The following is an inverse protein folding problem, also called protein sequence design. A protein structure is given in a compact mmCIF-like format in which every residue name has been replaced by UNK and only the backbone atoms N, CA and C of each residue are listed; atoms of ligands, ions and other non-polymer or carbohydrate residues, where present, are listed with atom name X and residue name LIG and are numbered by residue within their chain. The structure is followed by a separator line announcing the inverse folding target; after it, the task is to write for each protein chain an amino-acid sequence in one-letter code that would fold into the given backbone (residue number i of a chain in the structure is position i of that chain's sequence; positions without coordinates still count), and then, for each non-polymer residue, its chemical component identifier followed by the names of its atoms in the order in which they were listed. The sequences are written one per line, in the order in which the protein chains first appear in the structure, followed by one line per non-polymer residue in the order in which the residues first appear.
data_IF_224222103166
#
_entry.id   IF_224222103166
#
_cell.length_a   1.000
_cell.length_b   1.000
_cell.length_c   1.000
_cell.angle_alpha   90.00
_cell.angle_beta   90.00
_cell.angle_gamma   90.00
#
_symmetry.space_group_name_H-M   'P 1'
#
loop_
_entity.id
_entity.type
_entity.pdbx_description
1 polymer ?
2 non-polymer ?
3 water ?
#
# COMPACT_ATOMS: atom_id res chain seq x y z
N UNK A 2 23.91 16.63 12.47
CA UNK A 2 22.48 16.71 12.26
C UNK A 2 21.77 16.47 13.57
N UNK A 3 20.79 17.29 13.86
CA UNK A 3 20.04 17.20 15.07
C UNK A 3 18.57 17.05 14.80
N UNK A 4 18.21 16.71 13.57
CA UNK A 4 16.82 16.43 13.27
C UNK A 4 16.69 15.05 12.65
N UNK A 5 15.71 14.28 13.10
CA UNK A 5 15.51 12.94 12.57
C UNK A 5 14.94 13.04 11.15
N UNK A 6 15.41 12.17 10.26
CA UNK A 6 14.97 12.18 8.87
C UNK A 6 14.28 10.86 8.55
N UNK A 7 13.04 10.96 8.04
CA UNK A 7 12.15 9.84 7.78
C UNK A 7 11.67 9.92 6.35
N UNK A 8 11.77 8.81 5.61
CA UNK A 8 11.23 8.76 4.25
C UNK A 8 10.25 7.59 4.15
N UNK A 9 9.68 7.40 2.97
CA UNK A 9 8.98 6.15 2.70
C UNK A 9 7.48 6.23 2.51
N UNK A 10 6.78 5.21 2.99
CA UNK A 10 5.38 4.95 2.66
C UNK A 10 4.47 6.17 2.86
N UNK A 11 3.66 6.45 1.83
CA UNK A 11 2.59 7.43 1.94
C UNK A 11 1.45 6.91 2.82
N UNK A 12 1.30 5.59 2.90
CA UNK A 12 0.28 5.03 3.79
C UNK A 12 0.64 5.29 5.26
N UNK A 13 1.92 5.13 5.61
CA UNK A 13 2.36 5.35 6.98
C UNK A 13 2.53 6.84 7.27
N UNK A 14 2.86 7.65 6.26
CA UNK A 14 3.13 9.09 6.40
C UNK A 14 2.22 9.84 7.37
N UNK A 15 0.89 9.73 7.29
CA UNK A 15 0.05 10.54 8.22
C UNK A 15 0.25 10.13 9.66
N UNK A 16 0.59 8.88 9.90
CA UNK A 16 0.78 8.37 11.25
C UNK A 16 2.10 8.87 11.82
N UNK A 17 3.19 8.63 11.11
CA UNK A 17 4.49 9.14 11.53
C UNK A 17 4.48 10.65 11.70
N UNK A 18 3.67 11.36 10.90
CA UNK A 18 3.60 12.81 11.03
C UNK A 18 3.04 13.21 12.39
N UNK A 19 1.92 12.61 12.79
CA UNK A 19 1.34 12.87 14.11
C UNK A 19 2.34 12.54 15.23
N UNK A 20 3.01 11.38 15.15
CA UNK A 20 3.98 11.06 16.18
C UNK A 20 5.08 12.13 16.20
N UNK A 21 5.54 12.54 15.02
CA UNK A 21 6.60 13.55 14.95
C UNK A 21 6.13 14.87 15.55
N UNK A 22 4.90 15.30 15.24
CA UNK A 22 4.41 16.57 15.76
C UNK A 22 4.41 16.57 17.29
N UNK A 23 3.89 15.49 17.89
CA UNK A 23 3.93 15.37 19.34
C UNK A 23 5.36 15.33 19.87
N UNK A 24 6.23 14.56 19.22
CA UNK A 24 7.61 14.45 19.63
C UNK A 24 8.30 15.81 19.68
N UNK A 25 7.99 16.67 18.70
CA UNK A 25 8.64 17.97 18.62
C UNK A 25 8.38 18.88 19.82
N UNK A 26 7.40 18.52 20.67
CA UNK A 26 7.11 19.27 21.88
C UNK A 26 7.75 18.69 23.14
N UNK A 27 8.59 17.63 23.01
CA UNK A 27 9.16 16.95 24.16
C UNK A 27 10.68 17.11 24.22
N UNK A 28 11.20 18.27 23.85
CA UNK A 28 12.61 18.50 24.04
C UNK A 28 13.51 17.96 22.94
N UNK A 29 12.94 17.66 21.78
CA UNK A 29 13.68 17.42 20.55
C UNK A 29 12.98 18.19 19.43
N UNK A 30 13.71 18.43 18.34
CA UNK A 30 13.13 19.09 17.17
C UNK A 30 12.17 18.15 16.44
N UNK A 31 11.17 18.73 15.78
CA UNK A 31 10.21 17.94 15.02
C UNK A 31 10.90 17.20 13.88
N UNK A 32 10.83 15.87 13.82
CA UNK A 32 11.48 15.14 12.72
C UNK A 32 11.01 15.61 11.35
N UNK A 33 11.87 15.41 10.36
CA UNK A 33 11.54 15.68 8.96
C UNK A 33 11.04 14.39 8.32
N UNK A 34 9.90 14.48 7.65
CA UNK A 34 9.24 13.31 7.06
C UNK A 34 8.92 13.61 5.61
N UNK A 35 9.28 12.68 4.72
CA UNK A 35 8.92 12.78 3.31
C UNK A 35 8.02 11.62 2.93
N UNK A 36 7.00 11.85 2.11
CA UNK A 36 6.18 10.78 1.59
C UNK A 36 6.78 10.45 0.25
N UNK A 37 7.55 9.38 0.20
CA UNK A 37 8.22 8.99 -1.03
C UNK A 37 7.79 7.68 -1.58
N UNK A 38 6.93 6.99 -0.90
CA UNK A 38 6.62 5.65 -1.34
C UNK A 38 7.57 4.62 -0.68
N UNK A 39 7.03 3.45 -0.40
CA UNK A 39 7.82 2.41 0.26
C UNK A 39 9.11 2.05 -0.51
N UNK A 40 8.99 1.86 -1.83
CA UNK A 40 10.12 1.45 -2.62
C UNK A 40 11.09 2.59 -2.81
N UNK A 41 10.60 3.79 -3.02
CA UNK A 41 11.46 4.93 -3.12
C UNK A 41 12.18 5.21 -1.80
N UNK A 42 11.51 4.99 -0.69
CA UNK A 42 12.09 5.23 0.61
C UNK A 42 13.17 4.20 0.93
N UNK A 43 12.91 2.95 0.62
CA UNK A 43 13.90 1.91 0.77
C UNK A 43 15.18 2.16 -0.01
N UNK A 44 15.05 2.63 -1.22
CA UNK A 44 16.21 2.96 -2.01
C UNK A 44 17.04 4.08 -1.37
N UNK A 45 16.37 5.11 -0.90
CA UNK A 45 17.05 6.18 -0.22
C UNK A 45 17.69 5.73 1.12
N UNK A 46 16.92 5.08 1.96
CA UNK A 46 17.44 4.53 3.23
C UNK A 46 18.68 3.68 2.98
N UNK A 47 18.62 2.81 1.98
CA UNK A 47 19.70 1.88 1.71
C UNK A 47 20.88 2.43 0.89
N UNK A 48 20.82 3.70 0.51
CA UNK A 48 21.88 4.31 -0.26
C UNK A 48 23.24 4.34 0.47
N UNK A 49 23.21 4.52 1.78
CA UNK A 49 24.46 4.47 2.53
C UNK A 49 24.22 4.63 4.02
N UNK A 50 25.25 4.37 4.81
CA UNK A 50 25.15 4.40 6.25
C UNK A 50 25.40 5.74 6.89
N UNK A 51 25.85 6.71 6.14
CA UNK A 51 26.10 7.99 6.69
C UNK A 51 24.93 8.79 7.13
N UNK A 52 25.21 9.82 7.91
CA UNK A 52 24.19 10.76 8.37
C UNK A 52 23.47 11.50 7.22
N UNK A 53 24.11 11.62 6.07
CA UNK A 53 23.44 12.23 4.93
C UNK A 53 22.27 11.38 4.42
N UNK A 54 22.10 10.19 4.97
CA UNK A 54 21.04 9.31 4.50
C UNK A 54 19.98 9.13 5.58
N UNK A 55 18.76 8.73 5.20
CA UNK A 55 17.64 8.72 6.16
C UNK A 55 17.87 7.80 7.35
N UNK A 56 17.36 8.24 8.50
CA UNK A 56 17.34 7.45 9.72
C UNK A 56 16.29 6.35 9.68
N UNK A 57 15.15 6.60 9.03
CA UNK A 57 13.98 5.74 9.08
C UNK A 57 13.31 5.76 7.71
N UNK A 58 12.88 4.59 7.24
CA UNK A 58 11.98 4.52 6.11
C UNK A 58 10.70 3.79 6.52
N UNK A 59 9.56 4.42 6.23
CA UNK A 59 8.24 3.85 6.46
C UNK A 59 7.88 2.92 5.30
N UNK A 60 7.15 1.86 5.63
CA UNK A 60 6.87 0.84 4.61
C UNK A 60 5.48 0.28 4.82
N UNK A 61 4.73 0.14 3.73
CA UNK A 61 3.40 -0.49 3.76
C UNK A 61 3.44 -1.92 3.23
N UNK A 62 4.63 -2.52 3.22
CA UNK A 62 4.85 -3.95 3.03
C UNK A 62 6.26 -4.21 3.55
N UNK A 63 6.54 -5.46 3.90
CA UNK A 63 7.85 -5.80 4.46
C UNK A 63 8.97 -5.41 3.50
N UNK A 64 10.14 -5.10 4.06
CA UNK A 64 11.30 -4.85 3.23
C UNK A 64 11.60 -6.04 2.31
N UNK A 65 11.98 -5.78 1.06
CA UNK A 65 12.18 -6.84 0.09
C UNK A 65 13.61 -7.37 0.17
N UNK A 66 13.80 -8.58 -0.36
CA UNK A 66 15.14 -9.17 -0.38
C UNK A 66 16.10 -8.31 -1.19
N UNK A 67 15.65 -7.81 -2.34
CA UNK A 67 16.47 -6.91 -3.13
C UNK A 67 16.85 -5.66 -2.34
N UNK A 68 15.97 -5.18 -1.46
CA UNK A 68 16.27 -3.98 -0.70
C UNK A 68 17.26 -4.25 0.42
N UNK A 69 17.05 -5.35 1.15
CA UNK A 69 18.01 -5.79 2.14
C UNK A 69 19.38 -6.00 1.52
N UNK A 70 19.42 -6.50 0.29
CA UNK A 70 20.70 -6.72 -0.37
C UNK A 70 21.38 -5.40 -0.66
N UNK A 71 20.66 -4.41 -1.16
CA UNK A 71 21.25 -3.08 -1.38
C UNK A 71 21.81 -2.44 -0.09
N UNK A 72 21.04 -2.52 0.98
CA UNK A 72 21.46 -2.00 2.28
C UNK A 72 22.76 -2.65 2.69
N UNK A 73 22.78 -3.97 2.66
CA UNK A 73 23.95 -4.72 3.03
C UNK A 73 25.16 -4.28 2.21
N UNK A 74 24.92 -4.13 0.91
CA UNK A 74 26.03 -3.72 0.05
C UNK A 74 26.57 -2.36 0.46
N UNK A 75 25.69 -1.44 0.81
CA UNK A 75 26.10 -0.12 1.25
C UNK A 75 26.34 -0.06 2.76
N UNK A 76 26.54 -1.22 3.39
CA UNK A 76 27.01 -1.28 4.76
C UNK A 76 25.95 -1.19 5.84
N UNK A 77 24.69 -1.32 5.50
CA UNK A 77 23.62 -1.29 6.47
C UNK A 77 23.09 -2.69 6.68
N UNK A 78 23.52 -3.33 7.73
CA UNK A 78 23.01 -4.66 8.10
C UNK A 78 22.27 -4.62 9.40
N UNK A 79 22.41 -3.53 10.16
CA UNK A 79 21.69 -3.41 11.40
C UNK A 79 20.42 -2.59 11.23
N UNK A 80 19.33 -3.28 11.00
CA UNK A 80 18.06 -2.61 10.77
C UNK A 80 17.02 -3.17 11.72
N UNK A 81 16.30 -2.28 12.38
CA UNK A 81 15.25 -2.70 13.25
C UNK A 81 13.92 -2.52 12.54
N UNK A 82 13.16 -3.58 12.51
CA UNK A 82 11.84 -3.53 11.91
C UNK A 82 10.82 -3.30 13.02
N UNK A 83 10.00 -2.28 12.86
CA UNK A 83 8.92 -2.02 13.79
C UNK A 83 7.54 -2.14 13.11
N UNK A 84 6.70 -3.02 13.62
CA UNK A 84 5.33 -3.15 13.10
C UNK A 84 4.42 -2.28 13.94
N UNK A 85 3.84 -1.24 13.34
CA UNK A 85 3.05 -0.28 14.09
C UNK A 85 1.57 -0.63 14.20
N UNK A 86 1.05 -1.48 13.32
CA UNK A 86 -0.38 -1.66 13.23
C UNK A 86 -0.75 -2.18 11.85
N UNK A 87 -2.01 -2.01 11.49
CA UNK A 87 -2.53 -2.55 10.23
C UNK A 87 -3.23 -1.48 9.40
N UNK A 88 -3.36 -1.79 8.11
CA UNK A 88 -4.04 -1.00 7.11
C UNK A 88 -5.01 -1.92 6.38
N UNK A 89 -6.02 -1.32 5.78
CA UNK A 89 -6.84 -2.02 4.80
C UNK A 89 -6.85 -1.23 3.52
N UNK A 90 -6.27 -1.78 2.44
CA UNK A 90 -6.32 -1.09 1.17
C UNK A 90 -7.79 -0.94 0.77
N UNK A 91 -8.19 0.29 0.51
CA UNK A 91 -9.59 0.61 0.26
C UNK A 91 -9.73 1.04 -1.19
N UNK A 92 -10.63 0.38 -1.91
CA UNK A 92 -10.96 0.72 -3.28
C UNK A 92 -12.16 1.67 -3.20
N UNK A 93 -11.88 2.96 -3.20
CA UNK A 93 -12.91 3.97 -2.95
C UNK A 93 -13.42 4.59 -4.25
N UNK A 94 -14.59 5.22 -4.16
CA UNK A 94 -15.23 5.87 -5.29
C UNK A 94 -16.34 6.77 -4.76
N UNK A 95 -16.91 7.58 -5.66
CA UNK A 95 -17.83 8.62 -5.27
C UNK A 95 -19.06 8.07 -4.55
N UNK A 96 -19.49 8.78 -3.51
CA UNK A 96 -20.75 8.49 -2.82
C UNK A 96 -21.94 8.49 -3.77
N UNK A 97 -21.86 9.26 -4.86
CA UNK A 97 -23.00 9.36 -5.78
C UNK A 97 -23.32 8.05 -6.48
N UNK A 98 -22.39 7.10 -6.50
CA UNK A 98 -22.63 5.83 -7.16
C UNK A 98 -23.21 4.82 -6.18
N UNK A 99 -23.65 3.67 -6.74
CA UNK A 99 -24.25 2.60 -5.97
C UNK A 99 -23.19 1.77 -5.27
N UNK A 100 -23.51 1.20 -4.10
CA UNK A 100 -22.64 0.20 -3.49
C UNK A 100 -22.37 -0.91 -4.48
N UNK A 101 -21.24 -1.59 -4.30
CA UNK A 101 -20.81 -2.63 -5.22
C UNK A 101 -19.87 -3.58 -4.48
N UNK A 102 -19.85 -4.84 -4.92
CA UNK A 102 -18.96 -5.85 -4.36
C UNK A 102 -18.22 -6.50 -5.52
N UNK A 103 -16.90 -6.49 -5.42
CA UNK A 103 -16.01 -7.18 -6.37
C UNK A 103 -15.28 -8.30 -5.64
N UNK A 104 -15.24 -9.48 -6.24
CA UNK A 104 -14.36 -10.55 -5.80
C UNK A 104 -12.92 -10.26 -6.25
N UNK A 105 -11.98 -10.97 -5.68
CA UNK A 105 -10.62 -10.77 -6.08
C UNK A 105 -10.45 -11.08 -7.57
N UNK A 106 -11.11 -12.11 -8.08
CA UNK A 106 -11.01 -12.45 -9.48
C UNK A 106 -11.56 -11.32 -10.37
N UNK A 107 -12.70 -10.78 -9.98
CA UNK A 107 -13.25 -9.63 -10.70
C UNK A 107 -12.20 -8.55 -10.85
N UNK A 108 -11.53 -8.22 -9.73
CA UNK A 108 -10.53 -7.16 -9.74
C UNK A 108 -9.35 -7.53 -10.63
N UNK A 109 -8.89 -8.75 -10.52
CA UNK A 109 -7.81 -9.23 -11.38
C UNK A 109 -8.21 -9.06 -12.87
N UNK A 110 -9.36 -9.60 -13.25
CA UNK A 110 -9.77 -9.55 -14.65
C UNK A 110 -9.86 -8.12 -15.24
N UNK A 111 -10.31 -7.18 -14.44
CA UNK A 111 -10.43 -5.80 -14.89
C UNK A 111 -9.09 -5.11 -15.04
N UNK A 112 -8.17 -5.43 -14.14
CA UNK A 112 -6.89 -4.77 -14.12
C UNK A 112 -5.76 -5.42 -14.90
N UNK A 113 -5.87 -6.71 -15.12
CA UNK A 113 -4.82 -7.42 -15.77
C UNK A 113 -4.35 -6.98 -17.12
N UNK A 114 -3.07 -7.21 -17.33
CA UNK A 114 -2.54 -6.97 -18.66
C UNK A 114 -3.24 -7.82 -19.71
N UNK A 115 -3.65 -9.04 -19.37
CA UNK A 115 -4.12 -10.00 -20.36
C UNK A 115 -5.48 -10.56 -19.96
N UNK A 116 -6.21 -11.00 -20.98
CA UNK A 116 -7.37 -11.88 -20.85
C UNK A 116 -7.04 -13.18 -21.55
N UNK A 117 -7.44 -14.30 -20.96
CA UNK A 117 -7.32 -15.57 -21.65
C UNK A 117 -8.48 -15.66 -22.63
N UNK A 118 -8.16 -15.78 -23.92
CA UNK A 118 -9.16 -15.89 -24.99
C UNK A 118 -8.77 -17.07 -25.88
N UNK A 119 -9.61 -18.10 -25.92
CA UNK A 119 -9.37 -19.26 -26.76
C UNK A 119 -8.00 -19.88 -26.43
N UNK A 120 -7.73 -20.03 -25.13
CA UNK A 120 -6.53 -20.71 -24.67
C UNK A 120 -5.24 -19.93 -24.88
N UNK A 121 -5.33 -18.62 -25.04
CA UNK A 121 -4.19 -17.78 -25.39
C UNK A 121 -4.26 -16.48 -24.61
N UNK A 122 -3.10 -15.96 -24.23
CA UNK A 122 -3.05 -14.67 -23.56
C UNK A 122 -3.06 -13.56 -24.61
N UNK A 123 -4.04 -12.65 -24.52
CA UNK A 123 -4.11 -11.48 -25.37
C UNK A 123 -4.36 -10.26 -24.48
N UNK A 124 -4.06 -9.08 -25.02
CA UNK A 124 -4.25 -7.84 -24.29
C UNK A 124 -5.69 -7.74 -23.81
N UNK A 125 -5.86 -7.28 -22.56
CA UNK A 125 -7.14 -7.26 -21.86
C UNK A 125 -8.27 -6.80 -22.76
N UNK A 126 -9.31 -7.64 -22.89
CA UNK A 126 -10.45 -7.35 -23.77
C UNK A 126 -11.68 -6.94 -22.98
N UNK A 127 -11.55 -6.67 -21.69
CA UNK A 127 -12.69 -6.26 -20.88
C UNK A 127 -12.72 -4.74 -20.80
N UNK A 128 -13.84 -4.14 -21.23
CA UNK A 128 -13.99 -2.69 -21.15
C UNK A 128 -15.05 -2.24 -20.16
N UNK A 129 -15.93 -3.14 -19.72
CA UNK A 129 -17.05 -2.83 -18.84
C UNK A 129 -17.17 -3.93 -17.80
N UNK A 130 -17.39 -3.54 -16.54
CA UNK A 130 -17.45 -4.52 -15.45
C UNK A 130 -18.50 -5.60 -15.72
N UNK A 131 -19.63 -5.21 -16.29
CA UNK A 131 -20.72 -6.15 -16.56
C UNK A 131 -20.34 -7.26 -17.52
N UNK A 132 -19.32 -7.03 -18.38
CA UNK A 132 -18.82 -8.10 -19.24
C UNK A 132 -18.14 -9.20 -18.44
N UNK A 133 -17.43 -8.82 -17.38
CA UNK A 133 -16.70 -9.77 -16.54
C UNK A 133 -17.67 -10.64 -15.76
N UNK A 134 -18.79 -10.08 -15.34
CA UNK A 134 -19.74 -10.78 -14.49
C UNK A 134 -21.06 -10.03 -14.61
N UNK A 135 -22.07 -10.69 -15.15
CA UNK A 135 -23.35 -10.04 -15.40
C UNK A 135 -23.98 -9.44 -14.14
N UNK A 136 -23.54 -9.88 -12.95
CA UNK A 136 -24.03 -9.34 -11.69
C UNK A 136 -23.40 -8.00 -11.33
N UNK A 137 -22.34 -7.61 -12.01
CA UNK A 137 -21.69 -6.32 -11.81
C UNK A 137 -22.39 -5.24 -12.62
N UNK A 138 -22.24 -3.97 -12.14
CA UNK A 138 -22.90 -2.95 -12.94
C UNK A 138 -22.41 -2.66 -14.34
N UNK A 139 -23.30 -2.19 -15.19
CA UNK A 139 -22.93 -1.72 -16.50
C UNK A 139 -22.21 -0.47 -16.20
N UNK A 140 -20.89 -0.52 -16.24
CA UNK A 140 -20.07 0.58 -15.89
C UNK A 140 -18.71 0.37 -16.53
N UNK A 141 -18.22 1.41 -17.19
CA UNK A 141 -16.93 1.27 -17.80
C UNK A 141 -15.82 1.15 -16.78
N UNK A 142 -14.84 0.34 -17.09
CA UNK A 142 -13.70 0.14 -16.22
C UNK A 142 -12.75 1.30 -16.24
N UNK A 143 -12.67 2.00 -15.10
CA UNK A 143 -11.78 3.17 -14.96
C UNK A 143 -11.17 3.13 -13.57
N UNK A 144 -9.91 2.73 -13.46
CA UNK A 144 -9.27 2.61 -12.21
C UNK A 144 -7.92 3.34 -12.15
N UNK A 145 -7.71 4.08 -11.07
CA UNK A 145 -6.49 4.77 -10.87
C UNK A 145 -5.66 3.86 -9.96
N UNK A 146 -4.56 3.37 -10.45
CA UNK A 146 -3.73 2.45 -9.69
C UNK A 146 -2.52 3.08 -9.01
N UNK A 147 -2.09 2.52 -7.88
CA UNK A 147 -0.99 3.21 -7.22
C UNK A 147 0.34 3.21 -8.02
N UNK A 148 1.28 4.04 -7.61
CA UNK A 148 2.57 4.04 -8.30
C UNK A 148 3.30 2.69 -8.34
N UNK A 149 4.00 2.43 -9.43
CA UNK A 149 4.70 1.17 -9.57
C UNK A 149 5.66 0.70 -8.53
N UNK A 150 6.26 1.62 -7.81
CA UNK A 150 7.20 1.29 -6.77
C UNK A 150 6.59 1.41 -5.37
N UNK A 151 5.31 1.78 -5.28
CA UNK A 151 4.64 1.89 -4.01
C UNK A 151 4.43 0.59 -3.27
N UNK A 152 4.41 0.64 -1.95
CA UNK A 152 4.08 -0.57 -1.23
C UNK A 152 2.63 -1.00 -1.44
N UNK A 153 1.75 -0.03 -1.71
CA UNK A 153 0.35 -0.34 -1.98
C UNK A 153 0.23 -1.14 -3.28
N UNK A 154 1.00 -0.78 -4.30
CA UNK A 154 1.04 -1.60 -5.51
C UNK A 154 1.53 -3.01 -5.18
N UNK A 155 2.64 -3.13 -4.44
CA UNK A 155 3.15 -4.46 -4.10
C UNK A 155 2.10 -5.28 -3.35
N UNK A 156 1.44 -4.68 -2.37
CA UNK A 156 0.50 -5.44 -1.57
C UNK A 156 -0.73 -5.84 -2.39
N UNK A 157 -1.20 -4.93 -3.26
CA UNK A 157 -2.33 -5.27 -4.12
C UNK A 157 -1.95 -6.39 -5.08
N UNK A 158 -0.71 -6.35 -5.59
CA UNK A 158 -0.22 -7.43 -6.46
C UNK A 158 -0.23 -8.77 -5.73
N UNK A 159 0.19 -8.77 -4.45
CA UNK A 159 0.25 -9.99 -3.67
C UNK A 159 -1.13 -10.44 -3.23
N UNK A 160 -1.91 -9.54 -2.63
CA UNK A 160 -3.16 -9.91 -1.98
C UNK A 160 -4.33 -10.03 -2.95
N UNK A 161 -4.35 -9.25 -4.02
CA UNK A 161 -5.43 -9.26 -4.98
C UNK A 161 -5.06 -9.91 -6.34
N UNK A 162 -4.06 -9.36 -7.04
CA UNK A 162 -3.68 -9.87 -8.33
C UNK A 162 -3.27 -11.34 -8.32
N UNK A 163 -2.36 -11.72 -7.45
CA UNK A 163 -1.88 -13.10 -7.37
C UNK A 163 -3.01 -14.05 -7.02
N UNK A 164 -3.86 -13.63 -6.11
CA UNK A 164 -4.93 -14.49 -5.64
C UNK A 164 -6.15 -14.49 -6.53
N UNK A 165 -6.39 -13.39 -7.22
CA UNK A 165 -7.52 -13.30 -8.11
C UNK A 165 -7.21 -13.92 -9.45
N UNK A 166 -5.93 -14.16 -9.70
CA UNK A 166 -5.50 -14.71 -10.95
C UNK A 166 -6.09 -16.06 -11.18
N UNK A 167 -6.70 -16.24 -12.33
CA UNK A 167 -7.25 -17.54 -12.66
C UNK A 167 -6.25 -18.68 -12.85
N UNK A 168 -6.71 -19.89 -12.58
CA UNK A 168 -5.88 -21.06 -12.89
C UNK A 168 -5.41 -21.05 -14.35
N UNK A 169 -6.31 -20.72 -15.27
CA UNK A 169 -5.98 -20.77 -16.69
C UNK A 169 -4.89 -19.77 -17.04
N UNK A 170 -4.99 -18.55 -16.54
CA UNK A 170 -3.98 -17.55 -16.78
C UNK A 170 -2.64 -17.97 -16.17
N UNK A 171 -2.68 -18.46 -14.95
CA UNK A 171 -1.46 -18.88 -14.26
C UNK A 171 -0.67 -19.87 -15.12
N UNK A 172 -1.37 -20.86 -15.62
CA UNK A 172 -0.75 -21.85 -16.47
C UNK A 172 -0.12 -21.27 -17.76
N UNK A 173 -0.81 -20.35 -18.42
CA UNK A 173 -0.24 -19.71 -19.61
C UNK A 173 1.00 -18.89 -19.26
N UNK A 174 0.94 -18.10 -18.18
CA UNK A 174 2.12 -17.34 -17.78
C UNK A 174 3.28 -18.27 -17.41
N UNK A 175 2.99 -19.34 -16.66
CA UNK A 175 4.04 -20.30 -16.28
C UNK A 175 4.69 -20.90 -17.51
N UNK A 176 3.88 -21.27 -18.50
CA UNK A 176 4.42 -21.86 -19.72
C UNK A 176 5.21 -20.82 -20.53
N UNK A 177 4.71 -19.59 -20.62
CA UNK A 177 5.49 -18.54 -21.27
C UNK A 177 6.81 -18.28 -20.55
N UNK A 178 6.81 -18.31 -19.23
CA UNK A 178 8.01 -18.11 -18.45
C UNK A 178 9.00 -19.27 -18.69
N UNK A 179 8.52 -20.49 -18.57
CA UNK A 179 9.36 -21.65 -18.86
C UNK A 179 9.98 -21.56 -20.25
N UNK A 180 9.22 -21.05 -21.22
CA UNK A 180 9.69 -20.87 -22.59
C UNK A 180 10.60 -19.67 -22.74
N UNK A 181 10.80 -18.88 -21.71
CA UNK A 181 11.86 -17.87 -21.74
C UNK A 181 11.48 -16.44 -21.36
N UNK A 182 10.20 -16.17 -21.14
CA UNK A 182 9.77 -14.81 -20.84
C UNK A 182 9.97 -14.54 -19.35
N UNK A 183 11.04 -13.81 -19.00
CA UNK A 183 11.35 -13.56 -17.60
C UNK A 183 10.27 -12.74 -16.91
N UNK A 184 9.64 -11.82 -17.64
CA UNK A 184 8.56 -11.01 -17.07
C UNK A 184 7.38 -11.85 -16.61
N UNK A 185 7.25 -13.07 -17.12
CA UNK A 185 6.13 -13.92 -16.74
C UNK A 185 6.39 -14.74 -15.48
N UNK A 186 7.55 -14.63 -14.86
CA UNK A 186 7.74 -15.36 -13.61
C UNK A 186 6.86 -14.83 -12.48
N UNK A 187 6.67 -13.54 -12.43
CA UNK A 187 5.78 -12.92 -11.45
C UNK A 187 4.69 -12.16 -12.20
N UNK A 188 3.70 -12.87 -12.75
CA UNK A 188 2.76 -12.21 -13.66
C UNK A 188 1.73 -11.35 -12.95
N UNK A 189 1.60 -11.47 -11.62
CA UNK A 189 0.70 -10.63 -10.84
C UNK A 189 1.12 -9.16 -10.86
N UNK A 190 2.28 -8.85 -11.41
CA UNK A 190 2.75 -7.47 -11.52
C UNK A 190 2.23 -6.77 -12.77
N UNK A 191 1.55 -7.49 -13.67
CA UNK A 191 1.26 -7.00 -15.01
C UNK A 191 -0.14 -6.41 -15.06
N UNK A 192 -0.23 -5.13 -15.39
CA UNK A 192 -1.49 -4.40 -15.54
C UNK A 192 -1.71 -3.99 -16.98
N UNK A 193 -2.99 -3.89 -17.36
CA UNK A 193 -3.33 -3.34 -18.67
C UNK A 193 -2.72 -1.94 -18.83
N UNK A 194 -2.25 -1.64 -20.03
CA UNK A 194 -1.67 -0.34 -20.31
C UNK A 194 -2.43 0.37 -21.43
N UNK A 195 -3.74 0.14 -21.50
CA UNK A 195 -4.58 0.77 -22.51
C UNK A 195 -5.35 1.97 -21.96
N UNK A 196 -4.97 2.50 -20.80
CA UNK A 196 -5.61 3.68 -20.25
C UNK A 196 -6.74 3.41 -19.27
N UNK A 197 -7.15 2.17 -19.09
CA UNK A 197 -8.22 1.84 -18.15
C UNK A 197 -7.69 1.54 -16.74
N UNK A 198 -6.39 1.34 -16.58
CA UNK A 198 -5.76 1.22 -15.27
C UNK A 198 -4.61 2.23 -15.19
N UNK A 199 -4.95 3.51 -15.12
CA UNK A 199 -3.95 4.56 -15.27
C UNK A 199 -3.20 4.78 -13.95
N UNK A 200 -1.87 4.79 -14.02
CA UNK A 200 -1.03 5.07 -12.84
C UNK A 200 -1.20 6.47 -12.25
N UNK A 201 -1.49 6.56 -10.97
CA UNK A 201 -1.75 7.78 -10.23
C UNK A 201 -0.68 8.81 -10.17
N UNK A 202 0.43 8.51 -9.54
CA UNK A 202 1.41 9.57 -9.34
C UNK A 202 1.86 9.68 -7.90
N UNK A 206 -5.11 14.09 -2.62
CA UNK A 206 -6.04 15.17 -2.54
C UNK A 206 -6.79 15.23 -3.84
N UNK A 207 -6.04 15.24 -4.93
CA UNK A 207 -6.65 15.27 -6.24
C UNK A 207 -7.22 13.91 -6.69
N UNK A 208 -6.81 12.82 -6.06
CA UNK A 208 -7.41 11.53 -6.36
C UNK A 208 -8.87 11.63 -5.98
N UNK A 209 -9.14 12.23 -4.82
CA UNK A 209 -10.52 12.37 -4.37
C UNK A 209 -11.29 13.22 -5.34
N UNK A 210 -10.67 14.28 -5.82
CA UNK A 210 -11.32 15.17 -6.76
C UNK A 210 -11.62 14.48 -8.07
N UNK A 211 -10.65 13.71 -8.58
CA UNK A 211 -10.90 12.98 -9.82
C UNK A 211 -12.02 11.96 -9.63
N UNK A 212 -12.08 11.31 -8.46
CA UNK A 212 -13.18 10.38 -8.20
C UNK A 212 -14.52 11.11 -8.13
N UNK A 213 -14.54 12.30 -7.51
CA UNK A 213 -15.78 13.07 -7.50
C UNK A 213 -16.18 13.45 -8.92
N UNK A 214 -15.20 13.79 -9.77
CA UNK A 214 -15.51 14.21 -11.13
C UNK A 214 -16.06 13.07 -11.98
N UNK A 215 -15.72 11.83 -11.68
CA UNK A 215 -16.19 10.69 -12.48
C UNK A 215 -16.59 9.59 -11.51
N UNK A 216 -17.89 9.50 -11.26
CA UNK A 216 -18.42 8.56 -10.30
C UNK A 216 -18.18 7.11 -10.66
N UNK A 217 -17.94 6.84 -11.93
CA UNK A 217 -17.63 5.49 -12.38
C UNK A 217 -16.17 5.06 -12.08
N UNK A 218 -15.33 6.01 -11.73
CA UNK A 218 -13.93 5.72 -11.47
C UNK A 218 -13.68 5.21 -10.08
N UNK A 219 -12.68 4.37 -9.94
CA UNK A 219 -12.31 3.83 -8.64
C UNK A 219 -10.86 4.18 -8.35
N UNK A 220 -10.51 4.26 -7.09
CA UNK A 220 -9.17 4.57 -6.69
C UNK A 220 -8.72 3.87 -5.44
N UNK A 221 -7.42 3.91 -5.16
CA UNK A 221 -6.84 3.23 -4.01
C UNK A 221 -6.56 4.17 -2.85
N UNK A 222 -6.94 3.75 -1.66
CA UNK A 222 -6.65 4.53 -0.49
C UNK A 222 -6.21 3.72 0.68
N UNK A 223 -5.29 4.26 1.46
CA UNK A 223 -4.97 3.66 2.72
C UNK A 223 -6.22 3.98 3.53
N UNK A 224 -6.55 3.16 4.52
CA UNK A 224 -7.75 3.36 5.31
C UNK A 224 -7.93 4.75 5.93
N UNK A 225 -6.87 5.31 6.49
CA UNK A 225 -6.94 6.61 7.15
C UNK A 225 -7.40 7.68 6.16
N UNK A 226 -6.87 7.62 4.95
CA UNK A 226 -7.28 8.55 3.92
C UNK A 226 -8.76 8.37 3.52
N UNK A 227 -9.22 7.13 3.40
CA UNK A 227 -10.63 6.89 3.11
C UNK A 227 -11.56 7.42 4.21
N UNK A 228 -11.20 7.18 5.46
CA UNK A 228 -12.01 7.60 6.58
C UNK A 228 -12.16 9.12 6.57
N UNK A 229 -11.08 9.83 6.29
CA UNK A 229 -11.10 11.28 6.24
C UNK A 229 -12.00 11.76 5.11
N UNK A 230 -12.13 10.95 4.07
CA UNK A 230 -12.91 11.32 2.91
C UNK A 230 -14.34 10.74 2.82
N UNK A 231 -14.82 10.14 3.89
CA UNK A 231 -16.14 9.52 3.88
C UNK A 231 -17.29 10.48 3.56
N UNK A 232 -17.12 11.77 3.78
CA UNK A 232 -18.13 12.73 3.33
C UNK A 232 -18.27 12.75 1.82
N UNK A 233 -17.28 12.23 1.08
CA UNK A 233 -17.28 12.28 -0.36
C UNK A 233 -17.16 10.92 -1.03
N UNK A 234 -16.64 9.90 -0.34
CA UNK A 234 -16.34 8.61 -0.93
C UNK A 234 -16.97 7.47 -0.15
N UNK A 235 -17.16 6.36 -0.85
CA UNK A 235 -17.51 5.08 -0.24
C UNK A 235 -16.52 4.03 -0.71
N UNK A 236 -16.59 2.85 -0.09
CA UNK A 236 -15.68 1.76 -0.37
C UNK A 236 -16.41 0.63 -1.09
N UNK A 237 -15.79 0.10 -2.14
CA UNK A 237 -16.28 -1.13 -2.73
C UNK A 237 -16.14 -2.25 -1.72
N UNK A 238 -17.13 -3.13 -1.65
CA UNK A 238 -16.88 -4.36 -0.94
C UNK A 238 -15.94 -5.21 -1.77
N UNK A 239 -15.10 -5.97 -1.08
CA UNK A 239 -14.16 -6.89 -1.69
C UNK A 239 -14.36 -8.24 -1.01
N UNK A 240 -14.62 -9.27 -1.81
CA UNK A 240 -15.00 -10.60 -1.32
C UNK A 240 -16.12 -10.52 -0.28
N UNK A 241 -17.06 -9.62 -0.49
CA UNK A 241 -18.19 -9.47 0.40
C UNK A 241 -17.98 -8.68 1.67
N UNK A 242 -16.82 -8.06 1.81
CA UNK A 242 -16.51 -7.32 3.00
C UNK A 242 -16.05 -5.91 2.84
N UNK A 243 -16.47 -5.07 3.77
CA UNK A 243 -16.10 -3.68 3.77
C UNK A 243 -14.89 -3.49 4.68
N UNK A 244 -14.08 -2.49 4.37
CA UNK A 244 -13.00 -2.22 5.30
C UNK A 244 -13.56 -1.64 6.59
N UNK A 245 -13.05 -2.07 7.74
CA UNK A 245 -13.46 -1.52 9.02
C UNK A 245 -12.37 -1.79 10.02
N UNK A 246 -12.45 -1.14 11.17
CA UNK A 246 -11.50 -1.40 12.23
C UNK A 246 -11.54 -2.88 12.59
N UNK A 247 -12.73 -3.42 12.72
CA UNK A 247 -12.86 -4.80 13.15
C UNK A 247 -12.39 -5.79 12.08
N UNK A 248 -12.83 -5.55 10.84
CA UNK A 248 -12.48 -6.49 9.78
C UNK A 248 -11.02 -6.41 9.39
N UNK A 249 -10.42 -5.22 9.49
CA UNK A 249 -8.97 -5.13 9.27
C UNK A 249 -8.23 -5.77 10.43
N UNK A 250 -8.71 -5.56 11.67
CA UNK A 250 -7.96 -6.03 12.83
C UNK A 250 -7.89 -7.56 12.89
N UNK A 251 -9.00 -8.25 12.59
CA UNK A 251 -8.96 -9.71 12.61
C UNK A 251 -8.64 -10.31 11.24
N UNK A 252 -8.31 -9.46 10.28
CA UNK A 252 -7.93 -9.85 8.91
C UNK A 252 -9.00 -10.66 8.19
N UNK A 253 -10.27 -10.52 8.58
CA UNK A 253 -11.35 -10.95 7.71
C UNK A 253 -11.41 -10.09 6.45
N UNK A 254 -11.06 -8.80 6.54
CA UNK A 254 -11.03 -7.97 5.35
C UNK A 254 -9.96 -8.50 4.38
N UNK A 255 -10.37 -8.74 3.16
CA UNK A 255 -9.46 -9.36 2.20
C UNK A 255 -8.19 -8.60 1.82
N UNK A 256 -8.18 -7.31 2.09
CA UNK A 256 -6.93 -6.60 1.79
C UNK A 256 -6.41 -5.91 3.05
N UNK A 257 -6.55 -6.58 4.19
CA UNK A 257 -5.83 -6.16 5.38
C UNK A 257 -4.33 -6.39 5.21
N UNK A 258 -3.53 -5.52 5.83
CA UNK A 258 -2.08 -5.63 5.68
C UNK A 258 -1.39 -4.94 6.86
N UNK A 259 -0.17 -5.36 7.20
CA UNK A 259 0.58 -4.67 8.25
C UNK A 259 1.31 -3.45 7.71
N UNK A 260 1.63 -2.54 8.63
CA UNK A 260 2.41 -1.34 8.35
C UNK A 260 3.67 -1.31 9.21
N UNK A 261 4.78 -0.83 8.65
CA UNK A 261 6.09 -0.94 9.25
C UNK A 261 6.84 0.37 9.18
N UNK A 262 7.90 0.49 9.98
CA UNK A 262 9.01 1.35 9.61
C UNK A 262 10.31 0.67 10.03
N UNK A 263 11.40 1.08 9.40
CA UNK A 263 12.70 0.47 9.56
C UNK A 263 13.67 1.51 10.07
N UNK A 264 14.45 1.13 11.09
CA UNK A 264 15.34 2.04 11.79
C UNK A 264 16.78 1.65 11.48
N UNK A 265 17.57 2.61 11.07
CA UNK A 265 18.99 2.39 10.84
C UNK A 265 19.72 2.48 12.19
N UNK A 266 20.02 1.33 12.78
CA UNK A 266 20.64 1.28 14.10
C UNK A 266 21.90 2.07 14.23
N UNK A 267 22.73 2.06 13.20
CA UNK A 267 23.94 2.83 13.19
C UNK A 267 23.68 4.30 13.54
N UNK A 268 22.50 4.83 13.22
CA UNK A 268 22.30 6.24 13.52
C UNK A 268 21.88 6.48 14.95
N UNK A 269 21.56 5.44 15.72
CA UNK A 269 21.31 5.63 17.13
C UNK A 269 22.63 5.88 17.82
N UNK A 270 22.69 6.94 18.63
CA UNK A 270 23.95 7.44 19.14
C UNK A 270 24.65 8.46 18.27
N UNK A 271 24.15 8.70 17.06
CA UNK A 271 24.64 9.78 16.20
C UNK A 271 23.61 10.90 16.10
N UNK A 272 22.36 10.56 15.80
CA UNK A 272 21.29 11.53 15.61
C UNK A 272 20.52 11.64 16.93
N UNK A 273 20.56 12.78 17.62
CA UNK A 273 19.88 12.88 18.92
C UNK A 273 18.39 12.57 18.76
N UNK A 274 17.84 11.90 19.78
CA UNK A 274 16.42 11.64 19.84
C UNK A 274 15.91 10.46 19.04
N UNK A 275 16.75 9.85 18.19
CA UNK A 275 16.26 8.81 17.29
C UNK A 275 15.63 7.65 18.07
N UNK A 276 16.34 7.10 19.07
CA UNK A 276 15.81 6.00 19.88
C UNK A 276 14.59 6.44 20.66
N UNK A 277 14.66 7.65 21.20
CA UNK A 277 13.53 8.18 21.94
C UNK A 277 12.30 8.31 21.06
N UNK A 278 12.48 8.66 19.79
CA UNK A 278 11.35 8.74 18.87
C UNK A 278 10.74 7.35 18.63
N UNK A 279 11.59 6.32 18.52
CA UNK A 279 11.08 4.98 18.28
C UNK A 279 10.26 4.49 19.49
N UNK A 280 10.74 4.74 20.69
CA UNK A 280 10.03 4.33 21.87
C UNK A 280 8.71 5.06 21.99
N UNK A 281 8.71 6.32 21.62
CA UNK A 281 7.48 7.11 21.63
C UNK A 281 6.47 6.52 20.66
N UNK A 282 6.89 6.18 19.45
CA UNK A 282 5.98 5.60 18.46
C UNK A 282 5.42 4.27 18.95
N UNK A 283 6.24 3.50 19.66
CA UNK A 283 5.85 2.15 20.09
C UNK A 283 5.11 2.07 21.44
N UNK A 284 4.85 3.20 22.06
CA UNK A 284 4.09 3.24 23.29
C UNK A 284 2.64 2.73 23.08
N UNK A 285 2.09 2.12 24.12
CA UNK A 285 0.71 1.66 24.00
C UNK A 285 -0.24 2.81 23.73
N UNK A 286 0.02 3.96 24.38
CA UNK A 286 -0.81 5.13 24.17
C UNK A 286 -0.70 5.74 22.78
N UNK A 287 0.30 5.30 22.00
CA UNK A 287 0.47 5.77 20.63
C UNK A 287 -0.16 4.81 19.63
N UNK A 288 0.27 3.55 19.62
CA UNK A 288 -0.14 2.57 18.61
C UNK A 288 -1.08 1.51 19.16
N UNK A 289 -1.40 1.53 20.44
CA UNK A 289 -2.33 0.56 20.98
C UNK A 289 -3.79 0.95 20.76
N UNK A 290 -4.63 0.12 21.36
CA UNK A 290 -6.07 0.40 21.33
C UNK A 290 -6.38 1.72 22.03
N UNK A 291 -7.18 2.54 21.36
CA UNK A 291 -7.50 3.88 21.83
C UNK A 291 -6.29 4.81 21.86
N UNK A 292 -5.16 4.41 21.27
CA UNK A 292 -4.04 5.30 21.15
C UNK A 292 -4.37 6.46 20.24
N UNK A 293 -3.50 7.47 20.24
CA UNK A 293 -3.82 8.64 19.43
C UNK A 293 -3.66 8.40 17.93
N UNK A 294 -2.95 7.34 17.54
CA UNK A 294 -2.94 6.99 16.13
C UNK A 294 -4.21 6.25 15.74
N UNK A 295 -4.76 5.44 16.64
CA UNK A 295 -6.05 4.80 16.35
C UNK A 295 -7.13 5.85 16.12
N UNK A 296 -7.02 6.99 16.79
CA UNK A 296 -8.03 8.04 16.65
C UNK A 296 -8.07 8.60 15.22
N UNK A 297 -7.00 8.44 14.45
CA UNK A 297 -6.97 8.95 13.09
C UNK A 297 -6.95 7.83 12.06
N UNK A 298 -7.25 6.59 12.48
CA UNK A 298 -7.50 5.49 11.55
C UNK A 298 -6.54 4.31 11.63
N UNK A 299 -5.45 4.36 12.39
CA UNK A 299 -4.61 3.18 12.52
C UNK A 299 -5.39 2.05 13.18
N UNK A 300 -5.32 0.86 12.58
CA UNK A 300 -5.93 -0.32 13.16
C UNK A 300 -4.85 -1.02 14.01
N UNK A 301 -4.97 -0.99 15.34
CA UNK A 301 -3.90 -1.55 16.17
C UNK A 301 -3.78 -3.05 15.99
N UNK A 302 -2.58 -3.53 16.29
CA UNK A 302 -2.31 -4.96 16.34
C UNK A 302 -3.25 -5.64 17.33
N UNK A 303 -3.83 -6.76 16.91
CA UNK A 303 -4.65 -7.54 17.82
C UNK A 303 -3.76 -8.18 18.88
N UNK A 304 -4.14 -8.04 20.14
CA UNK A 304 -3.34 -8.58 21.24
C UNK A 304 -3.98 -9.79 21.91
N UNK A 305 -5.09 -10.30 21.38
CA UNK A 305 -5.81 -11.40 22.00
C UNK A 305 -5.01 -12.70 21.97
X LIG B 1 2.98 3.52 -0.30
X LIG B 1 3.35 4.93 -0.55
X LIG B 1 2.03 2.95 -1.28
X LIG B 1 4.24 2.81 -0.35
X LIG B 1 2.41 3.41 1.01
#
# INVERSE_FOLDING_TARGET
XRDQITIVGSSTVFPYATVVAERFGKKGFKTPIIESTGTGGGAKLFCAGVGEAHPDITNASRAMKDKEKALCAKNGITDIVEIIIGNDGITLAYSLDAEPVNFTKEHLYLALAKHTVVDGKLVDNIYKNWNEIDSSLPNKPIKVMIPPGTSGTRDAWNSLVMKKGMTKEAKALYKAGYAAGNKKYKKPQKLYREDGLAIEVGENDSLIIQKLVEDKDMFGFFGFSYYLAAKDKLQAASIDGGQPSLESIQDYSYAVARPLFFYVKKAHVGVIPGLHEFVKEFTKTGTIGKRGYLADIGLVPLDKAXYRTTRDNAXDLVAXSELEHHHHHH
PO4 P O1 O2 O3 O4
#
